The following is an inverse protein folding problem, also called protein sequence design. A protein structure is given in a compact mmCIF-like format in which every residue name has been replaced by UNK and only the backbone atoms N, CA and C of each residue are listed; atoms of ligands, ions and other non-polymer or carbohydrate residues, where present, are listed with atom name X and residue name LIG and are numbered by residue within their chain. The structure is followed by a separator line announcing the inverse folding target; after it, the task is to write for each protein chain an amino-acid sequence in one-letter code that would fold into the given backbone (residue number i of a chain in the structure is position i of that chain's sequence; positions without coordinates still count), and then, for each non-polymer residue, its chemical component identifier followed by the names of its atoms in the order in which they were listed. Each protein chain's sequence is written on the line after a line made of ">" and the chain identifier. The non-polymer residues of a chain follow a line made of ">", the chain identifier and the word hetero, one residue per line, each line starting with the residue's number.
data_IF_678644465069
#
_entry.id   IF_678644465069
#
_cell.length_a   1.000
_cell.length_b   1.000
_cell.length_c   1.000
_cell.angle_alpha   90.00
_cell.angle_beta   90.00
_cell.angle_gamma   90.00
#
_symmetry.space_group_name_H-M   'P 1'
#
loop_
_entity.id
_entity.type
_entity.pdbx_description
1 polymer ?
#
# COMPACT_ATOMS: atom_id res chain seq x y z
N UNK A 1 -42.91 -21.22 -15.81
CA UNK A 1 -43.51 -23.02 -16.61
C UNK A 1 -44.33 -23.74 -15.81
N UNK A 2 -43.97 -24.36 -14.23
CA UNK A 2 -44.73 -24.93 -13.49
C UNK A 2 -45.92 -24.23 -12.89
N UNK A 3 -45.75 -22.85 -12.40
CA UNK A 3 -46.86 -21.92 -12.24
C UNK A 3 -48.29 -21.86 -13.35
N UNK A 4 -47.54 -21.75 -14.42
CA UNK A 4 -48.70 -21.35 -15.66
C UNK A 4 -49.26 -22.78 -15.75
N UNK A 5 -48.55 -23.47 -15.77
CA UNK A 5 -49.45 -25.43 -15.46
C UNK A 5 -49.99 -25.68 -14.79
N UNK A 6 -50.12 -25.07 -13.45
CA UNK A 6 -51.03 -25.26 -12.32
C UNK A 6 -52.17 -24.31 -12.70
N UNK A 7 -52.10 -22.85 -13.09
CA UNK A 7 -53.11 -22.10 -12.91
C UNK A 7 -54.23 -22.48 -14.74
N UNK A 8 -53.40 -23.31 -15.49
CA UNK A 8 -54.65 -23.79 -16.79
C UNK A 8 -55.12 -25.00 -16.03
N UNK A 9 -54.27 -25.94 -15.11
CA UNK A 9 -55.30 -26.63 -14.63
C UNK A 9 -56.40 -26.52 -13.51
N UNK A 10 -56.32 -25.54 -12.88
CA UNK A 10 -57.21 -25.15 -12.14
C UNK A 10 -58.17 -24.53 -12.84
N UNK A 11 -57.96 -23.25 -13.76
CA UNK A 11 -59.19 -23.20 -14.60
C UNK A 11 -59.63 -24.64 -15.91
N UNK A 12 -58.90 -25.67 -16.16
CA UNK A 12 -59.38 -26.78 -16.49
C UNK A 12 -60.72 -27.31 -15.35
N UNK A 13 -60.19 -27.56 -14.29
CA UNK A 13 -61.12 -28.42 -12.86
C UNK A 13 -61.94 -27.21 -12.71
N UNK A 14 -62.07 -25.95 -12.72
CA UNK A 14 -63.10 -25.20 -12.19
C UNK A 14 -63.98 -25.08 -13.28
N UNK A 15 -63.85 -24.96 -14.58
CA UNK A 15 -64.83 -24.85 -16.08
C UNK A 15 -65.41 -26.37 -15.57
N UNK A 16 -64.66 -27.70 -15.41
CA UNK A 16 -65.36 -28.62 -14.97
C UNK A 16 -66.63 -28.89 -13.74
N UNK A 17 -66.16 -27.88 -12.68
CA UNK A 17 -66.58 -28.02 -11.84
C UNK A 17 -68.48 -27.36 -12.34
N UNK A 18 -68.12 -26.20 -12.54
CA UNK A 18 -69.51 -25.16 -13.48
C UNK A 18 -70.36 -26.20 -13.97
N UNK A 19 -69.55 -27.27 -15.13
CA UNK A 19 -70.44 -27.76 -16.16
C UNK A 19 -71.16 -29.33 -15.77
N UNK A 20 -70.38 -29.68 -13.95
CA UNK A 20 -71.42 -30.71 -13.28
C UNK A 20 -72.67 -30.71 -12.50
N UNK A 21 -72.21 -28.54 -11.88
CA UNK A 21 -73.48 -27.96 -11.27
C UNK A 21 -74.47 -27.71 -12.28
N UNK A 22 -74.54 -27.17 -13.18
CA UNK A 22 -75.05 -26.67 -14.65
C UNK A 22 -75.92 -27.65 -15.07
N UNK A 23 -75.23 -28.87 -14.89
CA UNK A 23 -76.27 -30.10 -15.25
C UNK A 23 -76.65 -31.42 -14.44
N UNK A 24 -77.00 -31.09 -12.87
CA UNK A 24 -77.36 -31.61 -11.71
C UNK A 24 -76.44 -32.99 -11.84
N UNK A 25 -75.10 -32.99 -11.45
CA UNK A 25 -74.97 -34.29 -11.35
C UNK A 25 -74.90 -34.69 -10.27
N UNK A 26 -74.90 -36.19 -9.90
CA UNK A 26 -74.32 -36.46 -8.56
C UNK A 26 -73.34 -35.60 -7.36
N UNK A 27 -74.12 -35.40 -6.37
CA UNK A 27 -73.80 -34.48 -4.89
C UNK A 27 -72.14 -35.05 -5.01
N UNK A 28 -71.45 -36.31 -4.89
CA UNK A 28 -70.33 -36.84 -4.54
C UNK A 28 -69.74 -36.31 -6.20
N UNK A 29 -69.84 -36.30 -7.16
CA UNK A 29 -69.11 -36.17 -8.14
C UNK A 29 -68.37 -34.58 -7.63
N UNK A 30 -69.89 -34.03 -7.78
CA UNK A 30 -69.60 -32.17 -7.35
C UNK A 30 -68.63 -32.19 -6.60
N UNK A 31 -68.25 -32.94 -5.25
CA UNK A 31 -67.80 -32.57 -4.26
C UNK A 31 -66.42 -32.95 -4.54
N UNK A 32 -66.11 -33.93 -5.10
CA UNK A 32 -64.62 -34.56 -5.92
C UNK A 32 -64.25 -33.34 -6.38
N UNK A 33 -65.18 -32.75 -7.56
CA UNK A 33 -64.32 -32.01 -8.17
C UNK A 33 -63.84 -30.58 -7.58
N UNK A 34 -65.35 -30.23 -7.03
CA UNK A 34 -64.66 -28.82 -5.78
C UNK A 34 -63.32 -29.33 -5.10
N UNK A 35 -63.45 -30.48 -4.17
CA UNK A 35 -62.05 -30.72 -3.52
C UNK A 35 -60.77 -30.55 -4.60
N UNK A 36 -60.64 -31.27 -5.77
CA UNK A 36 -59.83 -30.83 -6.60
C UNK A 36 -59.31 -30.08 -7.04
N UNK A 37 -60.62 -28.38 -7.35
CA UNK A 37 -60.50 -27.04 -7.26
C UNK A 37 -59.68 -26.95 -6.19
N UNK A 38 -59.88 -26.83 -5.06
CA UNK A 38 -59.62 -26.08 -3.75
C UNK A 38 -58.21 -26.69 -3.75
N UNK A 39 -57.51 -27.76 -3.81
CA UNK A 39 -56.18 -28.55 -3.76
C UNK A 39 -55.67 -27.19 -4.83
N UNK A 40 -55.79 -27.34 -6.48
CA UNK A 40 -55.04 -27.26 -6.85
C UNK A 40 -54.91 -25.32 -6.64
N UNK A 41 -55.96 -24.46 -6.43
CA UNK A 41 -56.08 -23.16 -5.94
C UNK A 41 -54.82 -23.11 -4.39
N UNK A 42 -55.10 -23.65 -3.56
CA UNK A 42 -53.88 -23.57 -2.81
C UNK A 42 -52.49 -24.28 -2.96
N UNK A 43 -52.37 -24.80 -3.88
CA UNK A 43 -50.66 -25.21 -4.35
C UNK A 43 -50.46 -23.78 -5.19
N UNK A 44 -51.43 -22.77 -5.74
CA UNK A 44 -50.70 -21.95 -6.77
C UNK A 44 -50.60 -20.46 -4.77
N UNK A 45 -51.89 -20.55 -4.47
CA UNK A 45 -51.79 -19.61 -3.03
C UNK A 45 -50.57 -19.63 -2.30
N UNK A 46 -50.62 -20.52 -1.96
CA UNK A 46 -49.03 -21.11 -1.33
C UNK A 46 -47.97 -20.21 -1.64
N UNK A 47 -47.11 -20.73 -2.86
CA UNK A 47 -45.71 -19.63 -3.42
C UNK A 47 -46.55 -18.68 -3.56
N UNK A 48 -47.53 -17.90 -4.10
CA UNK A 48 -47.57 -16.63 -4.15
C UNK A 48 -47.31 -15.66 -3.20
N UNK A 49 -48.09 -16.06 -2.14
CA UNK A 49 -48.03 -15.77 -0.92
C UNK A 49 -46.52 -15.92 -0.32
N UNK A 50 -46.00 -16.92 -0.37
CA UNK A 50 -44.91 -16.72 0.03
C UNK A 50 -43.69 -15.83 -0.81
N UNK A 51 -43.86 -15.82 -2.04
CA UNK A 51 -42.84 -14.60 -2.79
C UNK A 51 -43.22 -13.41 -2.35
N UNK A 52 -44.57 -13.15 -2.21
CA UNK A 52 -45.10 -11.81 -1.57
C UNK A 52 -44.41 -11.53 -0.15
N UNK A 53 -44.46 -12.74 1.15
CA UNK A 53 -43.65 -12.51 1.70
C UNK A 53 -41.90 -11.95 1.88
N UNK A 54 -40.98 -12.80 1.60
CA UNK A 54 -40.38 -12.68 0.81
C UNK A 54 -40.00 -11.16 0.49
N UNK A 55 -40.87 -10.91 -0.95
CA UNK A 55 -40.57 -9.64 -1.46
C UNK A 55 -40.73 -8.50 -0.22
N UNK A 56 -41.71 -8.75 0.47
CA UNK A 56 -42.23 -7.36 1.31
C UNK A 56 -40.09 -7.61 2.42
N UNK A 57 -40.21 -8.61 2.80
CA UNK A 57 -38.59 -8.63 4.03
C UNK A 57 -37.63 -8.20 2.85
N UNK A 58 -37.64 -8.79 1.57
CA UNK A 58 -36.61 -7.46 0.70
C UNK A 58 -36.48 -6.28 0.49
N UNK A 59 -37.75 -5.73 0.46
CA UNK A 59 -38.14 -4.56 0.69
C UNK A 59 -37.47 -3.70 2.13
N UNK A 60 -38.12 -4.46 2.88
CA UNK A 60 -37.87 -4.06 4.34
C UNK A 60 -36.07 -3.99 4.73
N UNK A 61 -35.33 -5.26 4.13
CA UNK A 61 -33.72 -5.26 4.39
C UNK A 61 -33.32 -4.24 3.63
N UNK A 62 -33.79 -3.92 2.19
CA UNK A 62 -33.04 -2.99 1.27
C UNK A 62 -33.46 -1.58 1.84
N UNK A 63 -34.61 -1.00 2.21
CA UNK A 63 -34.86 0.35 2.54
C UNK A 63 -35.08 1.18 3.81
N UNK A 64 -34.52 0.14 4.38
CA UNK A 64 -34.49 0.45 6.16
C UNK A 64 -33.76 -0.51 6.86
N UNK A 65 -32.84 -1.18 6.73
CA UNK A 65 -31.95 -2.03 7.16
C UNK A 65 -30.42 -1.51 6.84
N UNK A 66 -30.61 -2.06 5.52
CA UNK A 66 -29.36 -1.34 4.44
C UNK A 66 -29.31 -0.20 4.32
N UNK A 67 -30.13 0.90 3.94
CA UNK A 67 -30.32 2.04 3.97
C UNK A 67 -29.55 2.74 5.18
N UNK A 68 -29.79 2.64 6.50
CA UNK A 68 -29.01 2.95 7.94
C UNK A 68 -27.64 2.36 7.74
N UNK A 69 -27.38 1.36 7.37
CA UNK A 69 -25.83 0.63 7.38
C UNK A 69 -24.78 1.48 6.26
N UNK A 70 -25.59 1.31 5.28
CA UNK A 70 -24.83 2.76 3.90
C UNK A 70 -24.73 3.87 4.32
N UNK A 71 -25.53 4.29 5.21
CA UNK A 71 -25.26 6.09 5.67
C UNK A 71 -24.22 5.82 7.02
N UNK A 72 -24.34 5.14 8.04
CA UNK A 72 -23.23 4.33 8.75
C UNK A 72 -21.91 4.68 8.28
N UNK A 73 -21.92 4.17 7.27
CA UNK A 73 -20.72 3.22 6.83
C UNK A 73 -20.07 4.65 5.82
N UNK A 74 -20.79 5.39 4.62
CA UNK A 74 -20.26 7.20 4.47
C UNK A 74 -20.07 7.86 5.40
N UNK A 75 -20.61 8.10 6.52
CA UNK A 75 -20.48 8.86 7.68
C UNK A 75 -18.88 8.34 8.35
N UNK A 76 -18.98 6.96 8.52
CA UNK A 76 -17.69 6.71 9.27
C UNK A 76 -16.17 7.14 8.10
N UNK A 77 -16.80 6.84 6.75
CA UNK A 77 -16.06 6.58 5.87
C UNK A 77 -15.24 8.34 5.94
N UNK A 78 -16.41 9.07 5.94
CA UNK A 78 -16.35 10.75 5.73
C UNK A 78 -15.25 11.59 7.36
N UNK A 79 -15.57 10.41 8.11
CA UNK A 79 -14.62 11.17 9.20
C UNK A 79 -13.63 10.60 8.98
N UNK A 80 -13.36 9.51 8.68
CA UNK A 80 -11.88 8.72 8.14
C UNK A 80 -10.66 9.71 7.53
N UNK A 81 -11.48 9.92 6.43
CA UNK A 81 -10.16 10.45 5.71
C UNK A 81 -10.27 11.90 5.93
N UNK A 82 -11.01 12.57 6.89
CA UNK A 82 -11.00 13.56 7.33
C UNK A 82 -9.38 13.71 8.57
N UNK A 83 -9.74 12.87 9.24
CA UNK A 83 -8.49 12.40 9.82
C UNK A 83 -7.39 12.34 9.33
N UNK A 84 -7.11 11.55 8.33
CA UNK A 84 -6.11 11.32 7.23
C UNK A 84 -5.48 12.64 6.52
N UNK A 85 -6.53 13.11 5.92
CA UNK A 85 -6.14 14.65 5.76
C UNK A 85 -5.47 15.68 6.63
N UNK A 86 -5.81 15.44 8.23
CA UNK A 86 -5.17 16.35 8.80
C UNK A 86 -3.98 15.93 9.58
N UNK A 87 -3.52 14.19 8.96
CA UNK A 87 -2.78 14.04 10.01
C UNK A 87 -1.28 14.29 8.68
N UNK A 88 -1.69 13.83 7.16
CA UNK A 88 -0.77 14.32 5.86
C UNK A 88 -0.56 15.93 6.02
N UNK A 89 -1.44 17.04 6.57
CA UNK A 89 -1.42 18.35 6.48
C UNK A 89 -0.45 18.65 7.37
N UNK A 90 -0.21 18.19 8.92
CA UNK A 90 0.73 17.76 9.62
C UNK A 90 2.06 16.98 9.27
N UNK A 91 1.81 16.14 8.67
CA UNK A 91 3.45 15.88 8.33
C UNK A 91 4.00 16.62 6.81
N UNK A 92 3.32 17.19 6.37
CA UNK A 92 3.60 18.36 5.28
C UNK A 92 4.25 19.32 6.02
N UNK A 93 3.83 19.85 7.13
CA UNK A 93 4.18 20.91 7.60
C UNK A 93 5.46 20.99 8.56
N UNK A 94 5.66 19.48 8.92
CA UNK A 94 6.88 19.19 9.61
C UNK A 94 7.74 18.82 8.46
N UNK A 95 7.86 18.26 7.66
CA UNK A 95 8.61 18.44 6.12
C UNK A 95 9.27 19.95 6.20
N UNK A 96 8.18 20.85 5.69
CA UNK A 96 8.85 22.35 4.96
C UNK A 96 9.31 22.51 6.94
N UNK A 97 9.12 22.45 7.95
CA UNK A 97 9.87 23.14 8.60
C UNK A 97 11.29 22.74 9.13
N UNK A 98 11.35 21.17 9.00
CA UNK A 98 12.52 20.34 8.88
C UNK A 98 13.50 20.77 7.82
N UNK A 99 13.03 20.94 6.86
CA UNK A 99 14.17 22.13 5.42
C UNK A 99 14.51 23.00 5.80
N UNK A 100 14.10 24.16 6.43
CA UNK A 100 14.59 25.32 7.44
C UNK A 100 15.74 25.09 8.54
N UNK A 101 15.24 23.78 9.17
CA UNK A 101 16.36 24.04 10.42
C UNK A 101 17.18 23.23 9.52
N UNK A 102 17.69 21.78 8.45
CA UNK A 102 18.74 21.49 7.91
C UNK A 102 19.55 22.65 7.23
N UNK A 103 18.91 23.86 6.63
CA UNK A 103 19.86 24.76 6.94
C UNK A 103 20.28 25.41 7.84
N UNK A 104 19.90 25.77 9.03
CA UNK A 104 20.32 26.18 10.61
C UNK A 104 21.37 25.25 11.38
N UNK A 105 20.94 23.82 11.49
CA UNK A 105 21.97 23.47 12.28
C UNK A 105 22.84 22.06 11.54
N UNK A 106 23.93 23.24 10.90
CA UNK A 106 25.16 22.39 10.35
C UNK A 106 25.92 21.56 12.10
N UNK A 107 26.14 19.99 12.03
CA UNK A 107 26.86 19.75 13.19
C UNK A 107 25.95 19.05 14.03
N UNK A 108 26.31 17.67 13.97
CA UNK A 108 25.80 16.91 15.13
C UNK A 108 24.28 16.27 15.39
N UNK A 109 24.58 15.25 14.71
CA UNK A 109 23.33 14.36 14.99
C UNK A 109 23.92 12.79 15.10
N UNK A 110 23.12 11.63 15.63
CA UNK A 110 24.10 10.22 15.59
C UNK A 110 23.57 9.76 14.69
N UNK A 111 24.63 9.46 13.33
CA UNK A 111 24.93 8.37 12.18
C UNK A 111 23.26 7.38 12.67
N UNK A 112 23.62 6.52 13.22
CA UNK A 112 23.15 5.34 13.37
C UNK A 112 21.44 5.60 13.23
N UNK A 113 20.92 5.76 14.49
CA UNK A 113 19.28 5.84 14.36
C UNK A 113 18.95 6.59 13.43
N UNK A 114 19.34 7.67 12.36
CA UNK A 114 18.53 7.95 11.30
C UNK A 114 18.40 6.85 10.56
N UNK A 115 19.54 6.63 10.19
CA UNK A 115 19.25 5.67 9.04
C UNK A 115 18.59 4.45 9.13
N UNK A 116 18.59 3.64 10.78
CA UNK A 116 17.48 3.08 10.92
C UNK A 116 15.84 3.35 10.07
N UNK A 117 15.65 4.70 11.44
CA UNK A 117 14.48 5.38 10.83
C UNK A 117 14.30 5.46 9.14
N UNK A 118 15.19 5.94 8.40
CA UNK A 118 15.06 6.19 7.04
C UNK A 118 14.58 4.61 6.25
N UNK A 119 14.81 4.10 6.79
CA UNK A 119 15.06 2.59 6.30
C UNK A 119 13.49 1.91 6.21
N UNK A 120 12.94 2.22 7.74
CA UNK A 120 11.76 1.85 8.27
C UNK A 120 10.23 2.90 7.43
N UNK A 121 10.72 4.05 6.92
CA UNK A 121 9.90 4.83 6.57
C UNK A 121 9.67 4.59 5.34
N UNK A 122 10.73 4.36 4.53
CA UNK A 122 11.12 3.38 2.85
C UNK A 122 10.09 2.56 3.01
N UNK A 123 10.33 1.77 3.68
CA UNK A 123 9.28 -0.02 3.95
C UNK A 123 8.29 0.55 3.86
N UNK A 124 7.63 1.55 4.90
CA UNK A 124 6.36 1.86 5.27
C UNK A 124 5.77 2.36 4.08
N UNK A 125 6.78 3.18 3.53
CA UNK A 125 6.22 4.47 2.24
C UNK A 125 5.30 3.04 1.41
N UNK A 126 6.49 2.22 0.93
CA UNK A 126 6.27 1.19 -0.21
C UNK A 126 4.95 0.66 0.30
N UNK A 127 4.92 -0.14 1.35
CA UNK A 127 3.39 -0.77 1.57
C UNK A 127 2.19 0.24 1.66
N UNK A 128 2.56 1.30 2.45
CA UNK A 128 1.74 2.36 2.32
C UNK A 128 0.63 2.89 0.43
N UNK A 129 2.25 2.73 -0.19
CA UNK A 129 1.35 2.99 -1.84
C UNK A 129 0.57 1.46 -2.29
N UNK A 130 0.96 -0.07 -2.15
CA UNK A 130 0.25 -0.90 -2.02
C UNK A 130 -0.72 -0.74 -1.33
N UNK A 131 -1.06 -0.65 -0.21
CA UNK A 131 -2.12 -0.55 0.30
C UNK A 131 -3.07 0.16 0.06
N UNK A 132 -2.65 1.69 -0.47
CA UNK A 132 -3.66 2.47 -0.65
C UNK A 132 -4.73 2.32 -1.64
N UNK A 133 -3.24 1.87 -3.03
CA UNK A 133 -4.18 1.48 -3.97
C UNK A 133 -5.52 0.37 -4.14
N UNK A 134 -4.70 -0.45 -3.07
CA UNK A 134 -5.41 -2.10 -3.21
C UNK A 134 -7.17 -1.35 -2.30
N UNK A 135 -6.42 -0.57 -1.54
CA UNK A 135 -8.03 0.12 -0.28
C UNK A 135 -8.92 0.96 -1.82
N UNK A 136 -8.49 1.71 -2.45
CA UNK A 136 -9.84 2.69 -3.21
C UNK A 136 -10.15 1.28 -4.48
N UNK A 137 -9.29 0.52 -4.64
CA UNK A 137 -9.88 -0.82 -5.75
C UNK A 137 -11.08 -1.18 -4.69
N UNK A 138 -10.94 -1.91 -3.82
CA UNK A 138 -11.61 -2.32 -3.47
C UNK A 138 -12.88 -2.11 -2.91
N UNK A 139 -12.84 -0.56 -2.35
CA UNK A 139 -14.25 0.36 -2.14
C UNK A 139 -14.56 0.66 -3.46
N UNK A 140 -14.21 0.47 -4.69
CA UNK A 140 -15.00 0.95 -5.78
C UNK A 140 -15.85 -0.27 -6.36
N UNK A 141 -14.86 -1.71 -5.94
CA UNK A 141 -15.67 -2.85 -6.17
C UNK A 141 -16.43 -3.22 -4.81
N UNK A 142 -16.64 -2.76 -4.09
CA UNK A 142 -17.69 -2.83 -3.06
C UNK A 142 -18.74 -2.07 -3.98
N UNK A 143 -18.65 -0.59 -3.94
CA UNK A 143 -19.92 0.35 -4.13
C UNK A 143 -20.69 -0.19 -5.55
N UNK A 144 -19.61 -0.42 -6.39
CA UNK A 144 -20.32 -1.05 -7.63
C UNK A 144 -20.71 -2.11 -7.57
N UNK A 145 -20.73 -3.46 -6.83
CA UNK A 145 -21.82 -4.08 -6.89
C UNK A 145 -23.10 -4.23 -5.81
N UNK A 146 -22.70 -3.31 -5.00
CA UNK A 146 -24.15 -2.64 -4.04
C UNK A 146 -24.53 -1.70 -5.06
N UNK A 147 -24.14 -0.95 -5.75
CA UNK A 147 -24.97 -0.08 -6.99
C UNK A 147 -26.03 -0.77 -7.95
N UNK A 148 -25.03 -1.86 -8.57
CA UNK A 148 -25.25 -2.99 -9.53
C UNK A 148 -26.68 -3.74 -8.66
N UNK A 149 -26.50 -4.04 -8.07
CA UNK A 149 -27.33 -5.14 -7.03
C UNK A 149 -28.66 -4.31 -6.95
N UNK A 150 -28.61 -2.99 -6.34
CA UNK A 150 -29.71 -2.23 -6.18
C UNK A 150 -30.45 -1.94 -7.63
N UNK A 151 -29.82 -1.97 -8.38
CA UNK A 151 -30.49 -1.47 -10.28
C UNK A 151 -31.30 -2.61 -10.77
N UNK A 152 -31.07 -3.95 -10.12
CA UNK A 152 -31.65 -4.87 -10.49
C UNK A 152 -33.31 -4.56 -9.92
N UNK A 153 -33.36 -4.40 -9.08
CA UNK A 153 -34.47 -3.72 -8.65
C UNK A 153 -35.37 -3.05 -9.71
N UNK A 154 -34.90 -2.47 -10.06
CA UNK A 154 -35.65 -1.07 -11.00
C UNK A 154 -36.72 -2.05 -12.11
N UNK A 155 -37.67 -2.11 -12.13
CA UNK A 155 -38.55 -2.29 -13.29
C UNK A 155 -38.13 -1.91 -14.85
N UNK A 156 -38.07 -3.04 -15.47
CA UNK A 156 -37.38 -3.28 -17.11
C UNK A 156 -38.11 -1.89 -17.74
N UNK A 157 -39.25 -1.68 -17.60
CA UNK A 157 -40.03 -0.58 -18.00
C UNK A 157 -39.45 1.46 -18.14
N UNK A 158 -39.12 1.09 -16.15
CA UNK A 158 -38.02 2.43 -15.83
C UNK A 158 -36.81 2.44 -16.15
N UNK A 159 -35.73 1.16 -16.88
CA UNK A 159 -34.87 1.20 -17.28
C UNK A 159 -34.89 2.08 -18.68
N UNK A 160 -36.10 2.06 -19.47
CA UNK A 160 -35.48 2.74 -20.99
C UNK A 160 -35.99 4.40 -20.62
N UNK A 161 -36.29 4.91 -19.79
CA UNK A 161 -36.01 6.08 -19.37
C UNK A 161 -34.43 7.17 -18.85
N UNK A 162 -34.18 7.71 -18.87
CA UNK A 162 -32.82 8.59 -18.73
C UNK A 162 -32.52 8.47 -16.93
N UNK A 163 -31.25 8.63 -16.65
CA UNK A 163 -30.64 7.99 -15.27
C UNK A 163 -31.40 8.84 -14.21
N UNK A 164 -31.18 10.22 -14.97
CA UNK A 164 -31.68 11.63 -13.87
C UNK A 164 -33.47 11.37 -13.79
N UNK A 165 -34.21 10.79 -14.98
CA UNK A 165 -35.61 10.59 -14.70
C UNK A 165 -35.91 9.64 -13.85
N UNK A 166 -35.12 8.57 -13.95
CA UNK A 166 -35.30 7.38 -12.91
C UNK A 166 -34.77 7.17 -11.54
N UNK A 167 -34.08 8.49 -11.28
CA UNK A 167 -33.89 8.26 -9.79
C UNK A 167 -34.04 9.97 -9.32
N UNK A 168 -34.81 10.56 -9.84
CA UNK A 168 -35.68 11.81 -9.44
C UNK A 168 -36.39 11.66 -8.23
N UNK A 169 -36.17 12.39 -6.94
CA UNK A 169 -36.62 12.26 -5.77
C UNK A 169 -38.65 12.71 -6.30
N UNK A 170 -38.88 13.05 -7.37
CA UNK A 170 -40.31 13.22 -7.47
C UNK A 170 -40.98 12.10 -7.61
N UNK A 171 -40.11 11.13 -8.40
CA UNK A 171 -41.07 10.08 -8.78
C UNK A 171 -41.55 8.95 -7.69
N UNK A 172 -42.47 9.04 -7.05
CA UNK A 172 -43.06 8.92 -6.50
C UNK A 172 -42.61 7.35 -5.39
N UNK A 173 -41.76 7.72 -4.41
CA UNK A 173 -41.62 6.38 -3.57
C UNK A 173 -40.45 5.70 -4.16
N UNK A 174 -39.36 5.92 -4.89
CA UNK A 174 -38.49 5.23 -4.98
C UNK A 174 -37.15 5.68 -3.63
N UNK A 175 -36.85 4.41 -2.89
CA UNK A 175 -36.41 4.50 -1.66
C UNK A 175 -34.79 4.90 -1.71
N UNK A 176 -34.72 6.25 -0.73
CA UNK A 176 -33.18 6.56 -0.60
C UNK A 176 -31.96 5.95 -0.97
N UNK A 177 -32.00 5.20 -0.70
CA UNK A 177 -30.83 4.32 -0.92
C UNK A 177 -30.36 4.25 -2.27
N UNK A 178 -31.22 4.01 -3.27
CA UNK A 178 -31.04 4.18 -4.74
C UNK A 178 -30.28 5.66 -5.04
N UNK A 179 -30.43 6.40 -4.63
CA UNK A 179 -30.08 7.85 -5.01
C UNK A 179 -28.45 8.15 -3.93
N UNK A 180 -28.77 7.70 -3.02
CA UNK A 180 -27.20 7.64 -2.06
C UNK A 180 -26.28 7.00 -2.93
N UNK A 181 -27.08 5.54 -2.91
CA UNK A 181 -25.75 4.45 -3.70
C UNK A 181 -25.33 4.89 -4.89
N UNK A 182 -25.90 5.45 -5.83
CA UNK A 182 -25.64 5.69 -7.13
C UNK A 182 -24.55 7.07 -7.33
N UNK A 183 -25.14 8.09 -6.52
CA UNK A 183 -24.81 9.34 -6.28
C UNK A 183 -23.11 8.90 -5.70
N UNK A 184 -22.98 8.01 -4.83
CA UNK A 184 -21.71 7.49 -4.14
C UNK A 184 -20.84 6.54 -5.22
N UNK A 185 -21.41 6.16 -6.33
CA UNK A 185 -20.79 5.19 -7.37
C UNK A 185 -20.40 6.40 -7.92
N UNK A 186 -20.80 7.30 -8.52
CA UNK A 186 -20.28 8.10 -9.63
C UNK A 186 -19.68 8.72 -8.75
N UNK A 187 -19.39 9.25 -7.48
CA UNK A 187 -18.53 10.15 -6.77
C UNK A 187 -17.23 9.03 -6.79
N UNK A 188 -17.28 7.62 -6.48
CA UNK A 188 -16.15 6.86 -6.06
C UNK A 188 -15.32 6.68 -7.35
N UNK A 189 -15.94 6.59 -8.44
CA UNK A 189 -15.17 6.29 -9.81
C UNK A 189 -14.52 7.33 -10.31
N UNK A 190 -14.69 8.75 -10.17
CA UNK A 190 -14.35 9.50 -10.25
C UNK A 190 -13.00 10.03 -9.76
N UNK A 191 -12.21 9.09 -8.46
CA UNK A 191 -11.60 9.06 -8.01
C UNK A 191 -10.31 8.79 -8.73
N UNK A 192 -9.24 9.40 -9.27
CA UNK A 192 -8.21 9.00 -10.03
C UNK A 192 -6.89 8.35 -8.89
N UNK A 193 -6.88 6.90 -8.09
CA UNK A 193 -6.05 6.71 -7.25
C UNK A 193 -4.68 6.68 -7.88
N UNK A 194 -4.50 6.42 -9.50
CA UNK A 194 -3.17 6.72 -10.12
C UNK A 194 -2.08 7.94 -9.70
N UNK A 195 -2.73 8.94 -9.24
CA UNK A 195 -1.75 10.29 -8.93
C UNK A 195 -1.34 10.01 -7.81
N UNK A 196 -2.34 9.85 -6.97
CA UNK A 196 -1.35 9.56 -5.10
C UNK A 196 -0.76 8.66 -5.29
N UNK A 197 -1.12 7.32 -6.09
CA UNK A 197 -0.28 6.00 -6.06
C UNK A 197 1.17 6.51 -6.56
N UNK A 198 1.51 7.35 -7.26
CA UNK A 198 2.50 7.25 -8.44
C UNK A 198 3.23 8.13 -7.23
N UNK A 199 2.67 9.01 -6.67
CA UNK A 199 3.29 10.18 -6.03
C UNK A 199 3.61 9.64 -4.51
N UNK A 200 3.28 8.75 -3.83
CA UNK A 200 3.87 7.92 -3.25
C UNK A 200 4.88 7.09 -3.26
N UNK A 201 4.53 6.37 -4.07
CA UNK A 201 6.09 5.46 -4.97
C UNK A 201 6.86 6.52 -5.22
N UNK A 202 6.47 7.31 -5.97
CA UNK A 202 7.74 8.50 -6.26
C UNK A 202 8.78 8.96 -5.26
N UNK A 203 7.74 8.73 -3.96
CA UNK A 203 8.57 9.53 -2.92
C UNK A 203 9.38 8.16 -2.29
N UNK A 204 8.63 6.84 -1.98
CA UNK A 204 9.40 5.79 -1.77
C UNK A 204 11.06 5.42 -2.51
N UNK A 205 10.80 5.58 -4.11
CA UNK A 205 11.81 5.59 -4.96
C UNK A 205 13.01 6.57 -4.27
N UNK A 206 12.35 8.07 -4.51
CA UNK A 206 13.44 8.81 -4.11
C UNK A 206 14.21 8.44 -2.52
N UNK A 207 13.68 8.28 -1.75
CA UNK A 207 13.83 7.63 -0.37
C UNK A 207 14.93 6.44 -0.72
N UNK A 208 14.51 5.79 -1.65
CA UNK A 208 15.89 4.58 -1.52
C UNK A 208 16.92 4.99 -2.44
N UNK A 209 16.84 5.91 -3.74
CA UNK A 209 17.97 6.47 -4.17
C UNK A 209 18.77 7.41 -3.17
N UNK A 210 18.50 7.92 -2.48
CA UNK A 210 19.26 8.51 -0.92
C UNK A 210 19.89 7.33 -0.45
N UNK A 211 19.08 6.21 -0.41
CA UNK A 211 20.54 5.73 0.39
C UNK A 211 21.35 4.76 0.00
N UNK A 212 21.08 4.66 -1.41
CA UNK A 212 22.14 4.36 -2.10
C UNK A 212 23.34 5.03 -2.48
N UNK A 213 23.27 6.29 -2.40
CA UNK A 213 23.58 7.41 -2.76
C UNK A 213 24.91 7.52 -1.20
N UNK A 214 23.99 7.67 0.15
CA UNK A 214 24.65 7.52 1.54
C UNK A 214 25.57 6.38 1.43
N UNK A 215 25.03 5.25 1.03
CA UNK A 215 26.35 3.86 0.92
C UNK A 215 27.35 4.12 0.19
N UNK A 216 27.46 4.47 -1.11
CA UNK A 216 28.16 4.65 -1.69
C UNK A 216 29.33 6.45 -1.46
N UNK A 217 28.91 6.78 -0.76
CA UNK A 217 29.44 8.20 0.21
C UNK A 217 30.26 7.42 1.14
N UNK A 218 29.42 6.65 1.62
CA UNK A 218 30.30 5.66 3.03
C UNK A 218 31.06 4.92 2.32
N UNK A 219 31.19 3.70 1.33
CA UNK A 219 32.43 3.24 0.66
C UNK A 219 33.57 4.24 0.40
N UNK A 220 33.28 4.64 -0.37
CA UNK A 220 33.96 6.76 -0.70
C UNK A 220 35.24 6.95 0.40
N UNK A 221 34.51 7.22 1.78
CA UNK A 221 35.42 7.78 2.84
C UNK A 221 35.83 6.32 3.33
N UNK A 222 35.86 5.56 3.76
CA UNK A 222 36.49 4.47 3.77
C UNK A 222 37.35 4.28 3.12
N UNK A 223 37.89 4.03 2.02
CA UNK A 223 38.82 4.28 0.51
C UNK A 223 39.46 5.26 0.59
N UNK A 224 39.07 6.36 1.03
CA UNK A 224 40.27 7.52 1.22
C UNK A 224 40.40 7.62 2.69
N UNK A 225 39.85 6.98 3.65
CA UNK A 225 40.66 7.20 4.70
C UNK A 225 41.96 5.81 4.95
N UNK A 226 41.16 4.72 4.21
CA UNK A 226 42.39 3.69 3.69
C UNK A 226 43.74 4.43 3.49
N UNK A 227 43.50 4.73 2.03
CA UNK A 227 44.59 5.40 1.12
C UNK A 227 45.40 6.39 2.22
N UNK A 228 44.29 7.07 2.96
CA UNK A 228 45.25 7.93 3.72
C UNK A 228 46.55 7.75 4.33
N UNK A 229 46.06 6.27 5.28
CA UNK A 229 46.71 5.71 6.21
C UNK A 229 47.69 5.02 5.81
N UNK A 230 47.49 4.22 4.77
CA UNK A 230 49.02 4.07 3.42
C UNK A 230 49.45 4.67 3.20
N UNK A 231 49.39 5.48 2.82
CA UNK A 231 50.03 7.09 2.77
C UNK A 231 51.26 7.75 3.58
N UNK A 232 50.62 7.58 5.28
CA UNK A 232 50.92 8.17 6.13
C UNK A 232 51.83 6.97 6.70
N UNK A 233 52.03 5.38 6.42
CA UNK A 233 52.28 4.26 6.94
C UNK A 233 53.41 3.94 5.83
N UNK A 234 53.43 4.45 4.70
CA UNK A 234 54.72 4.46 3.30
C UNK A 234 55.44 5.93 3.85
N UNK A 235 55.22 6.84 4.00
CA UNK A 235 55.89 8.04 4.37
C UNK A 235 56.93 7.73 5.58
N UNK A 236 56.01 7.43 6.66
CA UNK A 236 56.83 7.40 7.80
C UNK A 236 58.24 6.11 7.73
N UNK A 237 57.46 4.43 6.51
CA UNK A 237 59.09 3.88 6.43
C UNK A 237 60.05 4.56 5.48
N UNK A 238 59.62 5.19 4.66
CA UNK A 238 60.23 6.37 4.18
C UNK A 238 61.42 7.35 4.53
N UNK A 239 61.19 7.86 5.54
CA UNK A 239 61.70 8.52 6.47
C UNK A 239 62.33 7.91 7.21
N UNK A 240 61.90 6.35 8.02
CA UNK A 240 63.04 5.54 8.57
C UNK A 240 64.45 4.93 7.94
N UNK A 241 64.10 4.43 6.98
CA UNK A 241 65.03 4.15 5.60
C UNK A 241 66.06 5.36 5.44
N UNK A 242 65.19 6.35 5.41
CA UNK A 242 66.90 7.64 4.34
C UNK A 242 67.36 8.27 5.95
N UNK A 243 66.28 7.99 6.87
CA UNK A 243 67.30 8.23 8.46
C UNK A 243 68.55 6.86 8.48
N UNK A 244 68.47 5.95 8.59
CA UNK A 244 68.95 4.88 8.24
C UNK A 244 70.28 4.73 7.24
N UNK A 245 69.63 5.37 6.19
CA UNK A 245 70.87 5.12 5.28
C UNK A 245 72.02 6.50 5.44
N UNK A 246 71.43 7.40 6.02
CA UNK A 246 72.38 8.84 6.79
C UNK A 246 73.32 8.02 7.97
N UNK A 247 72.79 7.76 8.64
CA UNK A 247 73.30 6.64 9.92
C UNK A 247 74.68 5.78 9.38
N UNK A 248 74.49 5.17 8.37
CA UNK A 248 74.99 4.17 8.26
C UNK A 248 75.96 4.56 7.08
N UNK A 249 75.98 5.69 6.23
CA UNK A 249 76.93 6.71 5.81
C UNK A 249 77.88 7.30 6.40
N UNK A 250 77.28 8.57 7.93
CA UNK A 250 77.70 8.70 8.99
C UNK A 250 79.06 7.76 9.42
N UNK A 251 78.32 6.29 9.88
CA UNK A 251 79.49 5.37 10.71
C UNK A 251 80.41 4.61 9.74
N UNK A 252 79.92 4.71 8.05
CA UNK A 252 81.12 4.43 7.57
C UNK A 252 82.35 5.86 7.03
N UNK A 253 82.02 6.78 7.16
CA UNK A 253 82.41 8.06 7.41
C UNK A 253 83.46 8.51 8.68
N UNK A 254 83.23 7.82 9.53
CA UNK A 254 83.81 7.14 11.37
C UNK A 254 84.68 5.74 11.40
N UNK A 255 84.11 4.94 10.33
CA UNK A 255 85.11 4.08 10.43
C UNK A 255 86.46 4.16 9.67
N UNK A 256 86.40 5.28 8.47
CA UNK A 256 87.86 5.21 7.43
C UNK A 256 88.31 6.14 8.50
N UNK A 257 87.86 7.42 9.35
CA UNK A 257 88.31 8.23 10.07
C UNK A 257 88.80 7.45 10.93
N UNK A 258 88.67 6.39 11.94
CA UNK A 258 89.23 5.80 12.61
C UNK A 258 90.72 4.81 12.11
N UNK A 259 90.21 4.35 10.76
CA UNK A 259 91.19 3.49 10.19
C UNK A 259 92.53 4.61 9.91
N UNK A 260 92.34 5.44 9.20
CA UNK A 260 93.26 6.35 9.04
C UNK A 260 94.03 6.98 10.45
N UNK A 261 93.30 7.51 11.08
CA UNK A 261 94.09 7.38 12.52
C UNK A 261 95.02 6.28 12.84
N UNK A 262 94.27 5.08 12.87
CA UNK A 262 95.19 3.99 13.23
C UNK A 262 96.35 3.65 12.53
N UNK A 263 96.22 4.13 11.02
CA UNK A 263 97.20 3.83 10.18
C UNK A 263 98.26 4.59 10.57
N UNK A 264 97.88 6.15 10.39
CA UNK A 264 98.95 6.95 11.12
C UNK A 264 99.95 6.97 11.83
N UNK A 265 98.84 6.06 13.18
CA UNK A 265 99.87 5.45 14.67
C UNK A 265 100.10 4.53 13.96
N UNK A 266 100.08 3.78 13.49
CA UNK A 266 101.37 2.47 12.91
C UNK A 266 102.58 2.98 12.74
N UNK A 267 102.20 4.09 11.63
CA UNK A 267 103.53 4.86 10.95
C UNK A 267 104.58 4.69 12.03
N UNK A 268 103.97 6.51 12.86
CA UNK A 268 104.45 6.77 13.56
C UNK A 268 105.28 6.18 14.38
N UNK A 269 104.41 4.56 15.29
CA UNK A 269 105.32 3.40 15.78
C UNK A 269 106.49 2.93 15.12
N UNK A 270 106.26 2.82 13.79
CA UNK A 270 107.75 2.06 13.00
C UNK A 270 108.49 3.06 13.45
N UNK A 271 108.53 4.57 12.63
CA UNK A 271 109.27 5.25 12.55
C UNK A 271 110.09 5.79 13.63
N UNK A 272 109.38 5.76 15.30
CA UNK A 272 110.01 5.69 15.99
C UNK A 272 111.33 4.57 16.50
N UNK A 273 110.27 3.03 16.46
CA UNK A 273 111.54 2.01 16.64
C UNK A 273 112.11 2.10 15.41
N UNK A 274 112.48 2.41 14.09
CA UNK A 274 113.42 2.76 13.36
C UNK A 274 114.62 3.39 13.78
N UNK A 275 113.73 4.23 14.33
CA UNK A 275 115.29 5.33 14.62
C UNK A 275 115.63 4.79 16.28
N UNK A 276 115.00 4.60 16.96
CA UNK A 276 116.03 3.67 18.51
C UNK A 276 116.88 2.37 17.96
N UNK A 277 116.54 2.03 17.29
CA UNK A 277 117.34 0.51 16.01
C UNK A 277 118.74 1.49 15.91
N UNK A 278 118.84 2.77 15.18
CA UNK A 278 120.23 3.34 14.71
C UNK A 278 120.73 4.17 15.78
N UNK A 279 120.47 4.31 17.06
CA UNK A 279 121.17 4.42 18.32
C UNK A 279 121.50 3.61 19.16
#
# INVERSE_FOLDING_TARGET
>A
MLEEKLRVSYDKEWKRLKRLDDRGAESSQIDRTQASVKSLLSKIKVPVSAIEAISIRIHKIRDEELQSQVNELIIGLSRMWKLIIKCHKKQLQAIKNAETYVHIAGMHTRKGSRLKATKNLEKETWKWAARFSHYIKTQKAFVSLLNNWLQGYIPEELKTLDEADRLSPNRIGAPAIFIVCNDWHNAIQNISEDGVYKAIHGFASSLHHLQEKREEERRQRIKTEQLLKDLEDQFEKDVIVAMQEMLDEQKATHQEAIKLANDAASDCLELVCLLFLRL
#
